data_IF_676436168252
#
_entry.id   IF_676436168252
#
_cell.length_a   1.000
_cell.length_b   1.000
_cell.length_c   1.000
_cell.angle_alpha   90.00
_cell.angle_beta   90.00
_cell.angle_gamma   90.00
#
_symmetry.space_group_name_H-M   'P 1'
#
loop_
_entity.id
_entity.type
_entity.pdbx_description
1 polymer ?
#
# COMPACT_ATOMS: atom_id res chain seq x y z
N UNK A 1 -6.89 11.96 8.72
CA UNK A 1 -5.96 11.17 8.49
C UNK A 1 -5.95 9.93 8.05
N UNK A 2 -6.35 9.12 7.09
CA UNK A 2 -6.92 8.10 7.05
C UNK A 2 -5.62 7.15 6.67
N UNK A 3 -5.11 6.02 7.56
CA UNK A 3 -4.45 5.53 7.58
C UNK A 3 -4.36 3.54 7.65
N UNK A 4 -3.94 2.92 7.20
CA UNK A 4 -3.76 1.76 6.83
C UNK A 4 -2.54 1.13 7.90
N UNK A 5 -3.47 0.48 8.92
CA UNK A 5 -2.70 -0.77 9.64
C UNK A 5 -2.04 -1.74 9.13
N UNK A 6 -0.76 -2.15 8.96
CA UNK A 6 0.20 -3.40 8.93
C UNK A 6 0.56 -4.05 9.68
N UNK A 7 0.33 -5.13 9.76
CA UNK A 7 0.88 -5.96 11.28
C UNK A 7 1.70 -6.74 9.98
N UNK A 8 3.01 -6.89 11.10
CA UNK A 8 4.19 -7.45 10.23
C UNK A 8 4.92 -8.64 11.21
N UNK A 9 4.84 -10.00 11.05
CA UNK A 9 5.24 -10.73 12.01
C UNK A 9 7.07 -10.38 11.30
N UNK A 10 8.12 -9.78 12.28
CA UNK A 10 8.81 -9.58 12.06
C UNK A 10 9.52 -9.78 13.51
N UNK A 11 10.15 -11.16 13.95
CA UNK A 11 10.37 -11.63 15.45
C UNK A 11 9.42 -11.39 16.07
N UNK A 12 9.75 -11.61 17.31
CA UNK A 12 9.19 -11.86 18.51
C UNK A 12 8.50 -9.91 19.22
N UNK A 13 8.21 -9.38 18.16
CA UNK A 13 7.07 -8.18 18.13
C UNK A 13 6.95 -8.11 17.09
N UNK A 14 5.32 -7.88 17.35
CA UNK A 14 4.06 -7.06 16.63
C UNK A 14 4.98 -5.88 16.23
N UNK A 15 5.13 -5.68 14.95
CA UNK A 15 5.41 -3.76 14.70
C UNK A 15 3.83 -3.80 14.10
N UNK A 16 3.54 -2.34 14.28
CA UNK A 16 2.65 -1.60 13.72
C UNK A 16 3.18 -0.66 12.74
N UNK A 17 3.03 -1.11 11.29
CA UNK A 17 3.44 -0.30 10.37
C UNK A 17 2.25 0.65 9.58
N UNK A 18 2.38 2.04 9.59
CA UNK A 18 1.51 2.90 9.16
C UNK A 18 1.45 3.10 7.73
N UNK A 19 0.84 3.06 6.61
CA UNK A 19 0.78 3.49 5.22
C UNK A 19 0.14 4.86 5.14
N UNK A 20 0.70 6.04 5.03
CA UNK A 20 0.34 6.90 5.02
C UNK A 20 -0.38 7.30 3.68
N UNK A 21 -1.64 8.30 3.22
CA UNK A 21 -2.11 8.64 2.12
C UNK A 21 -1.65 10.23 2.06
N UNK A 22 -0.56 10.51 1.03
CA UNK A 22 -0.09 11.81 0.66
C UNK A 22 -1.28 12.91 0.09
N UNK A 23 -0.57 13.33 -0.33
CA UNK A 23 -1.87 14.89 -0.97
C UNK A 23 -1.87 14.62 -2.42
N UNK A 24 -1.65 13.97 -2.96
CA UNK A 24 -1.68 13.90 -4.26
C UNK A 24 -2.68 12.37 -4.11
N UNK A 25 -2.83 11.59 -3.66
CA UNK A 25 -3.61 10.38 -3.20
C UNK A 25 -4.96 11.02 -2.75
N UNK A 26 -5.08 11.98 -2.03
CA UNK A 26 -6.09 12.53 -1.38
C UNK A 26 -6.80 13.46 -2.70
N UNK A 27 -6.13 14.37 -3.60
CA UNK A 27 -6.54 14.76 -4.51
C UNK A 27 -7.14 13.76 -6.12
N UNK A 28 -6.83 12.54 -6.06
CA UNK A 28 -7.29 11.64 -7.09
C UNK A 28 -8.33 10.86 -6.24
N UNK A 29 -8.47 10.66 -5.31
CA UNK A 29 -9.49 9.98 -3.69
C UNK A 29 -10.66 11.58 -4.55
N UNK A 30 -10.49 12.18 -3.90
CA UNK A 30 -11.78 13.38 -4.28
C UNK A 30 -12.06 13.42 -5.45
N UNK A 31 -11.37 13.60 -6.61
CA UNK A 31 -11.96 13.68 -7.90
C UNK A 31 -12.64 12.68 -8.56
N UNK A 32 -12.50 10.89 -7.83
CA UNK A 32 -12.92 10.19 -7.92
C UNK A 32 -14.61 10.07 -7.16
N UNK A 33 -14.24 10.53 -6.11
CA UNK A 33 -15.66 10.62 -5.31
C UNK A 33 -16.64 11.43 -5.76
N UNK A 34 -16.08 12.56 -6.32
CA UNK A 34 -16.73 13.73 -6.79
C UNK A 34 -17.76 13.48 -8.12
N UNK A 35 -16.94 12.18 -9.05
CA UNK A 35 -17.51 11.70 -10.39
C UNK A 35 -18.53 10.52 -9.49
N UNK A 36 -17.99 10.45 -8.60
CA UNK A 36 -18.91 8.90 -8.23
C UNK A 36 -20.15 9.44 -7.56
N UNK A 37 -20.56 10.74 -7.12
CA UNK A 37 -21.77 11.73 -7.06
C UNK A 37 -22.67 11.88 -7.91
N UNK A 38 -22.11 11.90 -9.26
CA UNK A 38 -22.71 12.65 -10.43
C UNK A 38 -23.45 11.19 -10.52
N UNK A 39 -23.34 10.28 -10.53
CA UNK A 39 -23.74 9.02 -11.18
C UNK A 39 -24.98 8.78 -10.70
N UNK A 40 -26.22 8.05 -11.74
CA UNK A 40 -27.36 7.94 -11.20
C UNK A 40 -27.74 6.77 -10.32
N UNK A 41 -26.94 6.55 -9.21
CA UNK A 41 -26.99 5.55 -8.25
C UNK A 41 -27.91 5.78 -7.23
N UNK A 42 -28.58 4.91 -6.90
CA UNK A 42 -29.56 4.60 -5.69
C UNK A 42 -28.43 4.73 -4.25
N UNK A 43 -28.74 4.93 -3.30
CA UNK A 43 -27.54 5.78 -2.04
C UNK A 43 -26.99 4.13 -1.70
N UNK A 44 -27.91 2.71 -0.90
CA UNK A 44 -27.34 1.78 -1.46
C UNK A 44 -25.92 1.27 -2.21
N UNK A 45 -26.57 1.58 -3.84
CA UNK A 45 -25.56 1.37 -4.71
C UNK A 45 -24.35 2.44 -4.75
N UNK A 46 -24.28 3.57 -4.37
CA UNK A 46 -23.25 4.57 -3.55
C UNK A 46 -22.53 3.63 -2.47
N UNK A 47 -23.16 3.82 -1.40
CA UNK A 47 -22.18 3.26 -0.48
C UNK A 47 -21.47 1.81 -0.85
N UNK A 48 -22.07 0.78 -1.71
CA UNK A 48 -21.27 0.17 -1.86
C UNK A 48 -20.48 0.03 -3.04
N UNK A 49 -20.64 0.82 -3.79
CA UNK A 49 -19.16 1.16 -4.42
C UNK A 49 -17.94 1.95 -4.00
N UNK A 50 -18.47 2.88 -3.24
CA UNK A 50 -17.36 3.70 -2.40
C UNK A 50 -16.71 2.71 -1.43
N UNK A 51 -17.56 1.58 -0.74
CA UNK A 51 -16.61 0.67 0.33
C UNK A 51 -16.10 -0.12 -0.59
N UNK A 52 -16.31 -1.19 -2.07
CA UNK A 52 -15.40 -1.75 -2.72
C UNK A 52 -14.34 -0.58 -3.27
N UNK A 53 -14.10 0.69 -3.23
CA UNK A 53 -13.26 1.12 -4.51
C UNK A 53 -12.06 1.53 -2.82
N UNK A 54 -12.67 1.80 -1.66
CA UNK A 54 -11.68 1.86 -0.54
C UNK A 54 -11.04 0.50 0.06
N UNK A 55 -11.82 -0.69 -0.09
CA UNK A 55 -10.91 -1.68 0.18
C UNK A 55 -10.47 -2.43 -1.18
N UNK A 56 -10.49 -1.74 -2.15
CA UNK A 56 -9.12 -1.75 -3.33
C UNK A 56 -8.38 -1.54 -3.05
N UNK A 57 -8.36 -0.13 -2.81
CA UNK A 57 -7.20 0.64 -2.40
C UNK A 57 -6.56 0.16 -1.32
N UNK A 58 -6.98 0.06 -0.55
CA UNK A 58 -6.52 -0.38 0.82
C UNK A 58 -5.76 -2.02 0.91
N UNK A 59 -6.58 -3.21 -0.05
CA UNK A 59 -5.76 -4.23 -0.66
C UNK A 59 -4.40 -4.14 -1.43
N UNK A 60 -4.40 -2.66 -2.26
CA UNK A 60 -3.25 -2.23 -3.17
C UNK A 60 -1.96 -1.98 -2.24
N UNK A 61 -2.72 -1.20 -2.14
CA UNK A 61 -1.28 -0.21 -0.86
C UNK A 61 -1.13 -1.34 -0.28
N UNK A 62 -1.40 -2.30 0.82
CA UNK A 62 -0.47 -3.38 1.58
C UNK A 62 -0.38 -3.97 0.24
N UNK A 63 -0.69 -4.86 -0.55
CA UNK A 63 0.44 -5.49 -1.77
C UNK A 63 1.70 -4.85 -2.05
N UNK A 64 1.65 -3.23 -2.83
CA UNK A 64 2.61 -3.27 -2.91
C UNK A 64 4.11 -2.92 -1.90
N UNK A 65 3.13 -2.04 -0.63
CA UNK A 65 4.15 -2.64 0.32
C UNK A 65 5.29 -3.31 0.67
N UNK A 66 4.40 -5.00 0.69
CA UNK A 66 4.66 -6.12 1.03
C UNK A 66 5.57 -6.51 -0.34
N UNK A 67 5.14 -6.35 -1.35
CA UNK A 67 6.42 -6.47 -2.92
C UNK A 67 7.36 -5.40 -2.82
N UNK A 68 7.47 -4.13 -2.12
CA UNK A 68 8.52 -3.41 -1.99
C UNK A 68 9.54 -3.99 -0.94
N UNK A 69 9.00 -4.15 0.18
CA UNK A 69 9.78 -4.91 1.38
C UNK A 69 10.44 -6.04 0.93
N UNK A 70 9.97 -6.98 0.26
CA UNK A 70 10.56 -7.86 -0.83
C UNK A 70 11.66 -7.40 -1.58
N UNK A 71 11.32 -6.82 -2.55
CA UNK A 71 12.03 -6.03 -3.67
C UNK A 71 13.16 -5.95 -2.83
N UNK A 72 13.24 -4.81 -1.76
CA UNK A 72 14.47 -4.00 -1.21
C UNK A 72 14.94 -5.28 -0.16
N UNK A 73 14.55 -6.12 0.13
CA UNK A 73 15.10 -7.18 0.57
C UNK A 73 16.19 -8.32 -0.51
N UNK A 74 16.01 -8.39 -1.80
CA UNK A 74 15.83 -9.43 -2.56
C UNK A 74 17.38 -8.60 -3.48
N UNK A 75 17.51 -7.44 -3.33
CA UNK A 75 18.58 -6.19 -3.49
C UNK A 75 19.42 -6.16 -2.71
N UNK A 76 19.17 -6.44 -1.46
CA UNK A 76 20.48 -5.66 -0.53
C UNK A 76 21.36 -7.86 -0.75
N UNK A 77 20.74 -8.31 -0.92
CA UNK A 77 21.04 -9.53 -0.91
C UNK A 77 21.84 -10.15 -2.36
N UNK A 78 21.14 -9.46 -3.55
CA UNK A 78 22.53 -8.96 -4.35
C UNK A 78 23.54 -8.66 -4.20
N UNK A 79 23.89 -7.26 -3.74
CA UNK A 79 24.16 -6.27 -3.27
C UNK A 79 25.59 -7.32 -2.38
N UNK A 80 25.48 -7.68 -1.53
CA UNK A 80 26.21 -8.21 -0.41
C UNK A 80 26.77 -9.37 -1.22
N UNK A 81 26.12 -9.93 -2.18
CA UNK A 81 26.75 -11.67 -3.08
C UNK A 81 27.99 -10.41 -4.09
N UNK A 82 27.77 -9.55 -4.81
CA UNK A 82 28.48 -8.81 -5.76
C UNK A 82 29.86 -8.43 -4.87
N UNK A 83 29.56 -8.09 -3.62
CA UNK A 83 30.68 -7.36 -2.91
C UNK A 83 31.74 -8.55 -2.10
N UNK A 84 31.10 -9.84 -2.42
CA UNK A 84 31.50 -11.10 -1.71
C UNK A 84 32.58 -11.68 -3.14
N UNK A 85 32.20 -11.29 -4.30
CA UNK A 85 32.92 -11.97 -5.21
C UNK A 85 34.00 -10.57 -5.97
N UNK A 86 34.04 -9.85 -5.84
CA UNK A 86 34.25 -8.71 -6.27
C UNK A 86 35.87 -8.81 -4.93
N UNK A 87 35.66 -9.49 -3.90
CA UNK A 87 37.36 -9.48 -2.86
C UNK A 87 37.65 -11.28 -2.85
N UNK A 88 37.91 -12.17 -3.62
CA UNK A 88 38.34 -12.79 -3.52
C UNK A 88 40.16 -12.62 -2.88
N UNK A 89 40.12 -13.59 -1.30
CA UNK A 89 41.11 -13.69 -1.05
C UNK A 89 41.70 -14.75 -1.64
#
# INVERSE_FOLDING_TARGET
>A
MDFVPVETMWGDRDIWLTIERGPEFLTVAKELSDYIAELPLTVEQNDKLVRLAVAQTTKAERNAFFEGARLGLELGRAEQRASREESPE
#
